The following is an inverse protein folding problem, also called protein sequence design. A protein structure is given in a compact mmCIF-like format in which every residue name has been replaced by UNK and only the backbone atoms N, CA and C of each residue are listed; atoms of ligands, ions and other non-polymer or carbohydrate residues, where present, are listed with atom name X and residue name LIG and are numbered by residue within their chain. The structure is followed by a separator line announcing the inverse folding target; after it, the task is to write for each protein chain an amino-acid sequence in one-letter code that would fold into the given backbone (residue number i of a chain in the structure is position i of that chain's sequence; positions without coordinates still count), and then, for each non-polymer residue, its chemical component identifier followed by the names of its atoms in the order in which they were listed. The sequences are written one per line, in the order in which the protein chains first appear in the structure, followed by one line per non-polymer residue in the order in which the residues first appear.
data_IF_295658601469
#
_entry.id   IF_295658601469
#
_cell.length_a   1.000
_cell.length_b   1.000
_cell.length_c   1.000
_cell.angle_alpha   90.00
_cell.angle_beta   90.00
_cell.angle_gamma   90.00
#
_symmetry.space_group_name_H-M   'P 1'
#
loop_
_entity.id
_entity.type
_entity.pdbx_description
1 polymer ?
#
# COMPACT_ATOMS: atom_id res chain seq x y z
N UNK A 1 -14.79 -83.86 4.49
CA UNK A 1 -14.67 -82.58 5.60
C UNK A 1 -13.45 -81.95 5.31
N UNK A 2 -12.97 -80.83 5.13
CA UNK A 2 -12.35 -80.09 4.29
C UNK A 2 -12.66 -78.99 3.30
N UNK A 3 -12.98 -78.40 3.46
CA UNK A 3 -13.34 -77.39 2.60
C UNK A 3 -13.79 -75.41 3.09
N UNK A 4 -13.22 -74.49 3.61
CA UNK A 4 -13.90 -73.39 4.01
C UNK A 4 -12.68 -72.81 4.91
N UNK A 5 -11.59 -72.49 4.24
CA UNK A 5 -10.34 -71.89 5.33
C UNK A 5 -9.65 -71.01 4.43
N UNK A 6 -9.61 -70.74 3.49
CA UNK A 6 -8.79 -69.98 2.41
C UNK A 6 -9.64 -68.48 1.72
N UNK A 7 -10.58 -68.29 2.28
CA UNK A 7 -11.54 -66.97 1.72
C UNK A 7 -11.36 -65.88 3.03
N UNK A 8 -10.86 -66.38 4.12
CA UNK A 8 -11.32 -64.81 4.97
C UNK A 8 -9.98 -64.17 4.69
N UNK A 9 -8.47 -64.22 4.50
CA UNK A 9 -7.50 -63.69 4.51
C UNK A 9 -7.52 -63.19 3.26
N UNK A 10 -8.07 -63.34 2.39
CA UNK A 10 -8.04 -62.80 0.54
C UNK A 10 -8.98 -61.52 1.13
N UNK A 11 -10.27 -62.01 1.46
CA UNK A 11 -11.47 -60.58 1.12
C UNK A 11 -10.83 -59.43 2.18
N UNK A 12 -10.23 -59.79 3.14
CA UNK A 12 -9.11 -58.57 4.33
C UNK A 12 -8.25 -58.02 3.44
N UNK A 13 -7.37 -58.71 2.72
CA UNK A 13 -6.27 -57.62 1.89
C UNK A 13 -6.74 -56.89 0.76
N UNK A 14 -8.08 -57.36 0.12
CA UNK A 14 -8.50 -56.61 -0.88
C UNK A 14 -9.49 -54.97 -0.63
N UNK A 15 -10.07 -55.32 0.78
CA UNK A 15 -10.37 -53.98 1.91
C UNK A 15 -9.14 -53.21 2.01
N UNK A 16 -7.90 -53.92 1.83
CA UNK A 16 -6.96 -52.59 2.88
C UNK A 16 -6.60 -51.94 1.43
N UNK A 17 -6.72 -52.57 0.01
CA UNK A 17 -5.92 -51.61 -0.73
C UNK A 17 -6.45 -50.39 -1.21
N UNK A 18 -7.68 -50.13 -0.92
CA UNK A 18 -8.63 -49.38 -1.38
C UNK A 18 -9.15 -48.00 -0.63
N UNK A 19 -7.87 -48.21 0.79
CA UNK A 19 -8.01 -46.51 1.84
C UNK A 19 -6.70 -45.68 1.49
N UNK A 20 -6.05 -45.58 0.39
CA UNK A 20 -5.09 -44.66 -0.11
C UNK A 20 -5.00 -44.21 -0.97
N UNK A 21 -6.20 -43.66 -1.48
CA UNK A 21 -6.71 -42.13 -2.01
C UNK A 21 -7.22 -41.36 -1.57
N UNK A 22 -5.48 -41.04 -0.72
CA UNK A 22 -5.58 -39.66 -0.16
C UNK A 22 -5.80 -38.33 -1.40
N UNK A 23 -6.73 -38.16 -1.14
CA UNK A 23 -6.91 -36.70 -1.69
C UNK A 23 -6.08 -35.95 -1.28
N UNK A 24 -4.99 -35.47 -2.01
CA UNK A 24 -4.56 -33.82 -2.05
C UNK A 24 -5.44 -33.17 -2.45
N UNK A 25 -6.06 -32.60 -1.55
CA UNK A 25 -6.79 -31.15 -1.71
C UNK A 25 -5.55 -30.69 -2.14
N UNK A 26 -5.74 -29.65 -3.54
CA UNK A 26 -4.81 -29.28 -4.46
C UNK A 26 -5.29 -27.99 -3.16
N UNK A 27 -4.14 -27.34 -2.29
CA UNK A 27 -4.67 -26.16 -1.91
C UNK A 27 -4.41 -25.06 -3.20
N UNK A 28 -5.68 -24.91 -3.20
CA UNK A 28 -5.87 -22.96 -4.31
C UNK A 28 -6.40 -21.93 -3.81
N UNK A 29 -5.87 -21.84 -2.44
CA UNK A 29 -5.49 -21.14 -1.93
C UNK A 29 -4.89 -20.17 -2.52
N UNK A 30 -5.35 -18.99 -3.29
CA UNK A 30 -4.24 -17.46 -3.52
C UNK A 30 -3.80 -16.94 -2.55
N UNK A 31 -1.93 -17.15 -2.79
CA UNK A 31 -1.91 -16.25 -1.51
C UNK A 31 -1.46 -14.95 -1.60
N UNK A 32 -2.18 -14.13 -1.17
CA UNK A 32 -3.03 -12.34 -1.54
C UNK A 32 -1.58 -11.70 -1.67
N UNK A 33 -0.16 -11.99 -0.46
CA UNK A 33 0.95 -11.36 -0.85
C UNK A 33 2.02 -11.92 -1.06
N UNK A 34 2.10 -12.89 -1.88
CA UNK A 34 3.07 -13.66 -2.31
C UNK A 34 4.34 -13.10 -2.44
N UNK A 35 5.53 -13.27 -2.20
CA UNK A 35 6.60 -12.39 -2.94
C UNK A 35 6.30 -10.60 -2.47
N UNK A 36 5.97 -10.10 -1.72
CA UNK A 36 5.39 -9.24 -1.27
C UNK A 36 6.07 -8.33 -1.56
N UNK A 37 7.68 -7.85 -0.47
CA UNK A 37 8.71 -7.32 -0.57
C UNK A 37 9.08 -6.66 -1.69
N UNK A 38 9.73 -7.84 -2.86
CA UNK A 38 10.02 -7.86 -4.15
C UNK A 38 9.08 -7.29 -4.91
N UNK A 39 7.82 -7.16 -4.75
CA UNK A 39 7.24 -6.94 -5.99
C UNK A 39 6.88 -4.93 -5.90
N UNK A 40 6.91 -5.05 -3.93
CA UNK A 40 6.97 -3.64 -3.89
C UNK A 40 7.98 -2.76 -4.04
N UNK A 41 9.27 -3.16 -3.92
CA UNK A 41 10.46 -2.92 -4.48
C UNK A 41 10.66 -2.53 -5.93
N UNK A 42 10.52 -3.61 -6.74
CA UNK A 42 10.58 -3.78 -8.35
C UNK A 42 9.30 -2.82 -8.31
N UNK A 43 8.11 -2.41 -8.18
CA UNK A 43 7.26 -1.16 -7.96
C UNK A 43 7.52 -0.40 -8.16
N UNK A 44 8.33 0.05 -7.30
CA UNK A 44 9.15 1.55 -6.67
C UNK A 44 10.34 2.02 -7.40
N UNK A 45 10.96 1.12 -8.09
CA UNK A 45 11.93 1.03 -8.12
C UNK A 45 11.71 1.90 -9.90
N UNK A 46 10.18 1.23 -10.72
CA UNK A 46 10.05 0.94 -12.27
C UNK A 46 9.42 2.74 -12.20
N UNK A 47 8.41 2.33 -11.02
CA UNK A 47 8.01 3.70 -10.95
C UNK A 47 8.42 4.89 -11.04
N UNK A 48 9.95 5.40 -10.13
CA UNK A 48 11.21 5.81 -10.01
C UNK A 48 11.71 6.33 -10.84
N UNK A 49 11.96 5.25 -11.93
CA UNK A 49 12.43 5.35 -13.06
C UNK A 49 11.87 6.33 -14.43
N UNK A 50 10.10 5.63 -14.27
CA UNK A 50 9.37 6.61 -14.94
C UNK A 50 9.15 7.36 -14.88
N UNK A 51 9.20 7.80 -13.63
CA UNK A 51 9.30 9.81 -13.41
C UNK A 51 10.18 10.66 -13.78
N UNK A 52 11.57 9.92 -12.99
CA UNK A 52 12.72 10.69 -13.75
C UNK A 52 12.81 10.83 -15.37
N UNK A 53 12.45 9.80 -15.96
CA UNK A 53 11.90 10.10 -17.52
C UNK A 53 11.09 11.58 -17.79
N UNK A 54 10.42 11.78 -17.02
CA UNK A 54 9.60 12.58 -17.40
C UNK A 54 10.25 14.57 -17.31
N UNK A 55 9.69 15.40 -18.05
CA UNK A 55 10.82 16.64 -18.49
C UNK A 55 9.24 17.24 -17.09
N UNK A 56 10.34 18.54 -16.82
CA UNK A 56 9.56 19.86 -15.68
C UNK A 56 8.31 20.04 -15.86
N UNK A 57 7.75 19.93 -16.89
CA UNK A 57 5.97 20.27 -16.58
C UNK A 57 5.65 19.11 -16.36
N UNK A 58 5.93 18.09 -15.96
CA UNK A 58 4.88 16.92 -15.48
C UNK A 58 4.18 17.21 -13.85
N UNK A 59 2.78 16.54 -14.29
CA UNK A 59 2.74 16.64 -13.15
C UNK A 59 3.16 15.97 -11.89
N UNK A 60 3.86 14.87 -12.15
CA UNK A 60 5.19 14.21 -10.91
C UNK A 60 5.75 14.75 -10.66
N UNK A 61 5.92 14.27 -9.24
CA UNK A 61 7.78 15.17 -8.97
C UNK A 61 7.53 14.19 -8.18
N UNK A 62 9.02 13.98 -7.98
CA UNK A 62 10.22 13.02 -6.83
C UNK A 62 10.54 13.94 -5.54
N UNK A 63 9.70 13.39 -4.43
CA UNK A 63 10.26 14.58 -3.32
C UNK A 63 11.06 13.99 -2.09
N UNK A 64 12.22 14.31 -1.98
CA UNK A 64 13.06 13.96 -0.86
C UNK A 64 12.54 13.52 0.04
N UNK A 65 12.68 12.84 1.02
CA UNK A 65 12.24 12.60 2.99
C UNK A 65 12.65 14.28 3.37
N UNK A 66 11.53 14.36 4.07
CA UNK A 66 11.92 15.97 4.83
C UNK A 66 13.07 15.57 6.54
N UNK A 67 13.17 14.29 6.60
CA UNK A 67 14.22 13.28 7.70
C UNK A 67 15.61 13.27 7.14
N UNK A 68 15.85 13.45 5.63
CA UNK A 68 17.22 13.30 5.77
C UNK A 68 17.63 14.89 4.44
N UNK A 69 18.96 15.05 4.85
CA UNK A 69 19.89 15.81 4.04
C UNK A 69 19.89 15.45 2.92
N UNK A 70 20.19 16.23 1.69
CA UNK A 70 20.58 16.15 0.61
C UNK A 70 21.68 14.90 0.23
N UNK A 71 22.59 14.47 1.02
CA UNK A 71 23.97 14.06 0.70
C UNK A 71 23.88 13.05 1.39
N UNK A 72 22.78 13.04 2.25
CA UNK A 72 22.34 11.81 2.92
C UNK A 72 21.24 11.11 2.30
N UNK A 73 20.36 11.09 1.08
CA UNK A 73 19.41 10.87 0.54
C UNK A 73 19.80 10.09 -0.87
N UNK A 74 20.90 9.08 -0.97
CA UNK A 74 20.94 8.00 -2.02
C UNK A 74 20.54 6.82 -2.47
N UNK A 75 19.52 6.61 -1.67
CA UNK A 75 18.59 5.62 -2.43
C UNK A 75 16.57 6.08 -3.21
N UNK A 76 16.38 4.96 -3.87
CA UNK A 76 15.44 5.72 -4.35
C UNK A 76 13.70 5.57 -2.55
N UNK A 77 14.13 4.67 -2.11
CA UNK A 77 13.32 4.45 -0.69
C UNK A 77 13.23 6.00 -0.15
N UNK A 78 14.58 6.76 -0.32
CA UNK A 78 14.46 8.01 0.36
C UNK A 78 13.71 9.38 0.01
N UNK A 79 13.30 9.02 -0.95
CA UNK A 79 11.87 9.38 -1.76
C UNK A 79 10.78 9.52 -1.20
N UNK A 80 9.46 10.21 -1.89
CA UNK A 80 8.38 9.98 -2.18
C UNK A 80 7.97 10.19 -3.56
N UNK A 81 7.02 9.95 -4.41
CA UNK A 81 6.35 10.10 -5.70
C UNK A 81 5.50 10.78 -5.46
N UNK A 82 5.06 11.98 -6.18
CA UNK A 82 3.71 12.74 -5.79
C UNK A 82 3.25 13.10 -7.09
N UNK A 83 1.96 13.11 -7.86
CA UNK A 83 0.82 13.09 -8.53
C UNK A 83 0.08 14.17 -8.43
N UNK A 84 0.35 14.97 -8.93
CA UNK A 84 -0.98 15.96 -8.88
C UNK A 84 -1.99 15.50 -9.63
N UNK A 85 -3.33 15.47 -9.05
CA UNK A 85 -4.64 15.14 -9.67
C UNK A 85 -5.60 16.50 -9.79
N UNK A 86 -4.98 18.00 -8.47
CA UNK A 86 -5.65 18.77 -8.74
C UNK A 86 -5.20 20.15 -8.40
N UNK A 87 -5.50 21.09 -8.13
CA UNK A 87 -5.27 21.87 -7.43
C UNK A 87 -6.35 23.45 -7.25
N UNK A 88 -6.29 24.06 -6.05
CA UNK A 88 -7.16 25.46 -6.06
C UNK A 88 -6.22 26.25 -6.91
N UNK A 89 -6.67 27.03 -8.23
CA UNK A 89 -5.99 27.91 -8.55
C UNK A 89 -5.28 29.38 -7.82
N UNK A 90 -6.73 29.08 -7.05
CA UNK A 90 -6.79 30.87 -6.28
C UNK A 90 -6.00 30.59 -4.56
N UNK A 91 -5.29 29.02 -4.02
CA UNK A 91 -4.75 28.97 -3.34
C UNK A 91 -3.30 30.13 -3.12
N UNK A 92 -2.96 30.47 -1.93
CA UNK A 92 -1.65 31.46 -1.58
C UNK A 92 -0.82 30.02 -2.05
N UNK A 93 0.42 30.58 -1.93
CA UNK A 93 1.66 30.17 -1.86
C UNK A 93 2.25 29.32 -1.05
N UNK A 94 1.32 29.11 0.13
CA UNK A 94 2.04 28.72 1.36
C UNK A 94 1.79 27.32 1.38
N UNK A 95 2.72 26.64 2.33
CA UNK A 95 3.08 25.05 2.82
C UNK A 95 3.03 25.42 4.39
N UNK A 96 2.41 24.21 4.81
CA UNK A 96 2.45 24.09 6.14
C UNK A 96 4.11 23.39 6.96
N UNK A 97 4.17 24.00 7.95
CA UNK A 97 5.60 23.49 8.91
C UNK A 97 5.30 22.15 9.55
N UNK A 98 6.21 21.61 9.92
CA UNK A 98 6.47 20.06 10.79
C UNK A 98 5.77 20.53 12.05
N UNK A 99 5.44 21.59 12.57
CA UNK A 99 4.80 21.45 13.88
C UNK A 99 3.24 22.09 13.87
N UNK A 100 3.18 22.28 12.56
CA UNK A 100 1.83 22.46 12.27
C UNK A 100 0.61 21.19 12.22
N UNK A 101 -0.69 21.53 12.52
CA UNK A 101 -1.79 20.45 12.51
C UNK A 101 -2.85 21.21 10.89
N UNK A 102 -2.85 19.70 10.34
CA UNK A 102 -3.50 19.82 9.34
C UNK A 102 -5.08 19.44 9.15
N UNK A 103 -5.34 19.73 8.21
CA UNK A 103 -6.95 19.41 8.22
C UNK A 103 -6.76 18.38 6.49
N UNK A 104 -7.03 17.11 5.90
CA UNK A 104 -7.40 16.50 4.93
C UNK A 104 -8.13 15.28 4.62
N UNK A 105 -8.63 15.48 3.57
CA UNK A 105 -9.51 13.92 3.06
C UNK A 105 -8.26 13.28 2.82
N UNK A 106 -8.42 11.90 2.99
CA UNK A 106 -7.64 11.00 2.18
C UNK A 106 -7.99 9.15 1.91
N UNK A 107 -7.87 8.61 1.02
CA UNK A 107 -7.63 7.07 1.50
C UNK A 107 -5.95 6.57 1.17
N UNK A 108 -5.92 5.86 1.75
CA UNK A 108 -4.50 4.72 1.66
C UNK A 108 -4.85 3.60 1.07
N UNK A 109 -4.49 2.78 -0.01
CA UNK A 109 -4.42 1.47 -0.43
C UNK A 109 -3.10 0.72 -0.64
N UNK A 110 -2.94 -0.13 -0.12
CA UNK A 110 -1.62 -1.17 -1.27
C UNK A 110 -1.56 -1.46 -2.60
N UNK A 111 -0.40 -1.65 -3.12
CA UNK A 111 -0.43 -2.36 -4.50
C UNK A 111 -1.64 -3.42 -4.87
N UNK A 112 -2.35 -3.68 -6.05
CA UNK A 112 -3.08 -4.15 -6.59
C UNK A 112 -2.46 -6.02 -6.29
N UNK A 113 -3.27 -6.53 -6.01
CA UNK A 113 -2.94 -7.89 -5.24
C UNK A 113 -4.11 -9.19 -5.86
N UNK A 114 -4.31 -10.37 -6.07
CA UNK A 114 -5.40 -11.15 -6.83
C UNK A 114 -6.79 -10.25 -5.62
N UNK A 115 -6.73 -10.61 -4.65
CA UNK A 115 -8.36 -10.34 -4.30
C UNK A 115 -8.56 -8.84 -5.07
N UNK A 116 -7.66 -7.94 -4.38
CA UNK A 116 -8.02 -6.52 -4.09
C UNK A 116 -7.44 -5.91 -5.68
N UNK A 117 -8.28 -5.89 -6.99
CA UNK A 117 -7.37 -5.70 -8.06
C UNK A 117 -7.07 -3.99 -7.99
N UNK A 118 -7.70 -3.00 -7.26
CA UNK A 118 -7.68 -2.08 -7.03
C UNK A 118 -6.36 -1.62 -5.80
N UNK A 119 -6.05 -2.44 -5.19
CA UNK A 119 -5.27 -1.95 -3.77
C UNK A 119 -6.29 -2.60 -2.98
N UNK A 120 -5.99 -2.95 -1.58
CA UNK A 120 -7.04 -3.09 -0.35
C UNK A 120 -6.88 -1.52 0.34
N UNK A 121 -8.02 -1.14 0.22
CA UNK A 121 -8.35 0.47 1.16
C UNK A 121 -7.91 0.12 2.86
N UNK A 122 -6.71 0.29 2.87
CA UNK A 122 -6.16 -0.03 4.59
C UNK A 122 -6.89 1.31 5.65
N UNK A 123 -6.81 2.44 4.76
CA UNK A 123 -7.71 3.72 5.63
C UNK A 123 -8.40 4.49 4.87
N UNK A 124 -9.29 5.40 5.38
CA UNK A 124 -10.17 6.26 4.27
C UNK A 124 -10.89 7.84 5.53
N UNK A 125 -10.66 8.97 5.18
CA UNK A 125 -11.07 9.89 5.92
C UNK A 125 -12.86 9.72 5.79
N UNK A 126 -13.14 9.25 4.30
CA UNK A 126 -14.76 9.02 3.98
C UNK A 126 -15.03 7.77 3.72
N UNK A 127 -16.00 7.23 3.32
CA UNK A 127 -16.59 6.26 2.41
C UNK A 127 -17.03 6.37 1.18
N UNK A 128 -16.91 5.35 0.59
CA UNK A 128 -17.43 5.29 -0.80
C UNK A 128 -16.83 6.05 -1.99
N UNK A 129 -17.28 6.77 -2.75
CA UNK A 129 -16.79 7.65 -3.55
C UNK A 129 -16.86 9.54 -2.77
N UNK A 130 -15.61 10.05 -2.90
CA UNK A 130 -15.41 11.31 -2.30
C UNK A 130 -16.72 12.30 -2.82
N UNK A 131 -17.02 12.87 -1.75
CA UNK A 131 -18.21 13.54 -1.85
C UNK A 131 -18.19 15.21 -1.10
N UNK A 132 -17.42 15.76 -0.98
CA UNK A 132 -17.16 17.04 -0.66
C UNK A 132 -18.31 17.97 0.05
N UNK A 133 -19.49 17.59 0.34
CA UNK A 133 -20.59 18.12 0.69
C UNK A 133 -20.60 17.16 2.11
N UNK A 134 -20.08 15.98 1.88
CA UNK A 134 -20.68 15.18 2.97
C UNK A 134 -19.25 14.60 4.05
N UNK A 135 -18.28 14.79 3.30
CA UNK A 135 -16.82 14.21 3.79
C UNK A 135 -16.22 14.87 4.81
N UNK A 136 -16.65 15.18 5.63
CA UNK A 136 -15.96 15.43 7.32
C UNK A 136 -13.93 14.95 6.95
N UNK A 137 -13.44 16.46 6.74
CA UNK A 137 -11.56 16.53 6.56
C UNK A 137 -10.95 15.40 8.31
N UNK A 138 -10.12 14.75 8.18
CA UNK A 138 -10.05 14.33 9.34
C UNK A 138 -8.44 15.47 9.87
N UNK A 139 -8.72 15.67 11.19
CA UNK A 139 -7.77 16.25 11.89
C UNK A 139 -6.30 15.74 12.32
N UNK A 140 -4.78 16.12 11.63
CA UNK A 140 -3.55 15.44 12.48
C UNK A 140 -2.68 16.26 12.27
N UNK A 141 -1.73 16.43 13.31
CA UNK A 141 -0.60 16.78 13.69
C UNK A 141 0.39 16.14 12.14
N UNK A 142 1.17 16.98 11.69
CA UNK A 142 2.17 16.68 10.60
C UNK A 142 3.23 16.21 10.98
N UNK A 143 3.25 16.25 12.88
CA UNK A 143 4.74 14.91 12.98
C UNK A 143 4.11 14.08 14.14
N UNK A 144 2.97 14.05 13.69
CA UNK A 144 2.25 12.59 14.31
C UNK A 144 2.03 11.45 13.29
N UNK A 145 2.46 11.51 12.06
CA UNK A 145 1.95 10.10 10.64
C UNK A 145 3.81 9.94 10.68
N UNK A 146 3.60 8.83 9.63
CA UNK A 146 4.86 8.23 8.98
C UNK A 146 5.35 9.33 8.63
N UNK A 147 6.69 9.35 7.88
CA UNK A 147 7.94 9.94 7.30
C UNK A 147 7.29 10.22 6.03
N UNK A 148 7.25 9.57 5.00
CA UNK A 148 6.35 9.55 3.65
C UNK A 148 5.28 10.81 3.53
N UNK A 149 4.32 10.47 4.98
CA UNK A 149 2.90 11.08 4.80
C UNK A 149 3.44 12.83 5.19
N UNK A 150 4.31 12.69 6.31
CA UNK A 150 4.81 14.33 6.78
C UNK A 150 5.04 14.77 5.59
N UNK A 151 6.16 13.98 4.61
CA UNK A 151 6.60 14.87 3.64
C UNK A 151 6.11 15.92 2.21
N UNK A 152 4.86 13.94 2.15
CA UNK A 152 3.99 14.62 1.20
C UNK A 152 3.20 16.31 1.43
N UNK A 153 2.50 15.95 3.22
CA UNK A 153 1.81 17.35 3.76
C UNK A 153 2.78 18.69 3.65
N UNK A 154 4.02 18.33 3.94
CA UNK A 154 5.03 19.51 3.73
C UNK A 154 5.05 20.15 2.16
N UNK A 155 4.61 19.28 1.59
CA UNK A 155 4.89 19.54 0.15
C UNK A 155 3.50 19.76 -0.70
N UNK A 156 2.67 20.01 0.27
CA UNK A 156 1.21 20.41 -0.04
C UNK A 156 0.76 22.33 0.07
N UNK A 157 -0.30 22.70 -0.88
CA UNK A 157 -0.99 23.41 -0.20
C UNK A 157 -2.03 23.49 -0.19
N UNK A 158 -2.73 24.56 0.35
CA UNK A 158 -4.63 24.30 0.53
C UNK A 158 -4.86 24.08 -0.56
N UNK A 159 -6.06 23.23 -0.95
CA UNK A 159 -6.97 23.04 -2.09
C UNK A 159 -6.35 22.17 -3.03
N UNK A 160 -4.79 22.01 -2.79
CA UNK A 160 -3.43 20.75 -3.80
C UNK A 160 -4.78 19.15 -3.42
N UNK A 161 -4.42 18.70 -4.92
CA UNK A 161 -4.83 17.50 -4.59
C UNK A 161 -3.83 16.56 -4.91
N UNK A 162 -3.42 15.54 -4.21
CA UNK A 162 -2.20 14.58 -4.49
C UNK A 162 -2.46 13.22 -4.86
N UNK A 163 -1.60 12.32 -5.45
CA UNK A 163 -2.08 10.74 -5.37
C UNK A 163 -0.03 11.06 -4.66
N UNK A 164 0.22 10.32 -3.91
CA UNK A 164 1.48 10.30 -2.63
C UNK A 164 1.79 8.25 -3.00
N UNK A 165 2.80 8.30 -3.50
CA UNK A 165 3.42 6.95 -3.24
C UNK A 165 4.75 6.97 -2.26
N UNK A 166 4.73 6.17 -1.47
CA UNK A 166 5.53 6.12 0.08
C UNK A 166 6.41 5.23 -0.02
N UNK A 167 7.23 4.59 -0.47
CA UNK A 167 8.12 3.05 -0.24
C UNK A 167 7.96 2.62 1.52
N UNK A 168 7.93 1.42 1.78
CA UNK A 168 7.78 1.04 2.91
C UNK A 168 8.78 1.73 4.16
N UNK A 169 9.85 1.95 3.23
CA UNK A 169 10.98 2.86 4.20
C UNK A 169 10.89 3.75 4.93
N UNK A 170 9.78 4.73 4.39
CA UNK A 170 9.79 5.70 4.80
C UNK A 170 8.10 5.62 5.15
N UNK A 171 7.30 4.53 5.61
CA UNK A 171 6.24 3.96 5.65
C UNK A 171 6.10 2.99 7.19
N UNK A 172 5.33 1.98 7.38
CA UNK A 172 5.49 1.07 8.41
C UNK A 172 6.59 0.40 7.89
N UNK A 173 7.53 -0.01 7.34
CA UNK A 173 9.27 -0.98 7.08
C UNK A 173 8.74 -1.88 7.09
N UNK A 174 9.79 -3.40 7.32
CA UNK A 174 9.66 -4.54 7.46
C UNK A 174 8.82 -5.18 8.26
N UNK A 175 7.60 -4.40 9.07
CA UNK A 175 7.14 -4.66 10.16
C UNK A 175 5.80 -4.68 9.35
N UNK A 176 4.94 -5.96 9.86
CA UNK A 176 3.13 -5.72 9.66
C UNK A 176 2.63 -4.83 10.74
N UNK A 177 1.80 -4.07 10.15
CA UNK A 177 1.01 -3.19 11.17
C UNK A 177 -0.68 -3.07 10.62
N UNK A 178 -1.02 -3.87 11.33
CA UNK A 178 -2.74 -4.11 11.44
C UNK A 178 -2.79 -4.46 9.79
N UNK A 179 -3.64 -4.09 9.00
CA UNK A 179 -4.32 -4.70 8.10
C UNK A 179 -3.07 -4.30 6.39
N UNK A 180 -1.85 -3.62 7.14
CA UNK A 180 -0.73 -3.68 6.20
C UNK A 180 0.47 -4.84 6.64
N UNK A 181 0.73 -5.38 5.24
CA UNK A 181 1.59 -6.38 5.35
C UNK A 181 3.30 -5.80 5.25
N UNK A 182 3.92 -6.38 6.00
CA UNK A 182 5.70 -5.78 5.73
C UNK A 182 5.85 -5.65 4.49
N UNK A 183 6.85 -4.74 4.24
CA UNK A 183 7.20 -3.94 2.96
C UNK A 183 6.38 -3.59 2.21
N UNK A 184 4.98 -3.31 2.88
CA UNK A 184 4.13 -2.25 1.89
C UNK A 184 4.38 -1.46 0.98
N UNK A 185 4.48 -0.72 0.03
CA UNK A 185 4.19 0.68 -0.56
C UNK A 185 3.08 1.35 -0.22
N UNK A 186 2.83 2.12 0.11
CA UNK A 186 1.35 2.46 0.74
C UNK A 186 0.85 3.74 -0.66
N UNK A 187 0.29 3.81 -1.50
CA UNK A 187 -0.73 4.72 -2.30
C UNK A 187 -1.59 5.47 -1.47
N UNK A 188 -1.31 6.67 -0.81
CA UNK A 188 -2.54 7.80 -0.75
C UNK A 188 -2.96 8.38 -1.52
N UNK A 189 -3.77 9.19 -1.62
CA UNK A 189 -5.19 10.02 -2.18
C UNK A 189 -5.55 11.01 -0.89
N UNK A 190 -4.59 12.45 -1.18
CA UNK A 190 -4.76 13.41 -0.08
C UNK A 190 -5.18 14.59 -0.86
N UNK A 191 -6.55 15.52 -0.07
CA UNK A 191 -6.72 16.43 -0.95
C UNK A 191 -6.18 17.86 0.84
N UNK A 192 -5.31 18.58 0.72
CA UNK A 192 -5.24 19.51 1.69
C UNK A 192 -6.80 20.30 1.88
N UNK A 193 -7.22 20.57 3.05
CA UNK A 193 -8.64 21.39 3.22
C UNK A 193 -7.55 22.37 3.81
N UNK A 194 -6.70 22.37 4.78
CA UNK A 194 -6.18 23.56 5.97
C UNK A 194 -4.80 23.22 6.69
N UNK A 195 -3.99 24.02 6.88
CA UNK A 195 -3.15 24.08 8.28
C UNK A 195 -3.18 24.82 9.24
N UNK A 196 -2.87 25.11 10.27
CA UNK A 196 -2.50 26.55 11.11
C UNK A 196 -1.38 25.57 11.90
#
# INVERSE_FOLDING_TARGET
MFKYKLTFPLLMMVVALFAMTSCSEEDNTVEEYADWVNVNDKYYDDLTAKVLGMGDNSTWKRVRTWSKIDEAANANSDYIIMEKLGSDPTAKDEYPQYSDSVKVHYQGRLLPSPTYPKGYLFDSSYQGAFDPAIANPTKMAISGVVDGFTTALLNMRRGDYYRVYIPYQLGYGLKASSSIPAGSTLIFEIRMVDFW
#
